data_IF_955967850297
#
_entry.id   IF_955967850297
#
_cell.length_a   1.000
_cell.length_b   1.000
_cell.length_c   1.000
_cell.angle_alpha   90.00
_cell.angle_beta   90.00
_cell.angle_gamma   90.00
#
_symmetry.space_group_name_H-M   'P 1'
#
loop_
_entity.id
_entity.type
_entity.pdbx_description
1 polymer ?
#
# COMPACT_ATOMS: atom_id res chain seq x y z
N UNK A 1 -19.54 -18.50 -1.72
CA UNK A 1 -18.31 -18.03 -2.81
C UNK A 1 -17.68 -18.83 -2.14
N UNK A 2 -17.12 -19.87 -3.39
CA UNK A 2 -15.89 -20.63 -2.63
C UNK A 2 -14.75 -19.86 -2.35
N UNK A 3 -14.42 -18.60 -2.16
CA UNK A 3 -12.84 -17.97 -1.75
C UNK A 3 -13.01 -17.35 -0.39
N UNK A 4 -13.90 -16.82 0.19
CA UNK A 4 -14.52 -15.94 0.74
C UNK A 4 -13.14 -15.27 1.84
N UNK A 5 -12.27 -15.94 2.44
CA UNK A 5 -11.32 -15.80 3.73
C UNK A 5 -10.32 -16.50 3.24
N UNK A 6 -9.57 -17.08 1.90
CA UNK A 6 -8.18 -17.51 1.81
C UNK A 6 -7.33 -16.87 1.20
N UNK A 7 -7.61 -15.27 0.55
CA UNK A 7 -6.68 -14.07 0.03
C UNK A 7 -6.80 -12.95 0.57
N UNK A 8 -5.75 -12.35 1.25
CA UNK A 8 -5.39 -10.89 1.54
C UNK A 8 -5.11 -10.30 0.09
N UNK A 9 -5.71 -8.74 -0.34
CA UNK A 9 -5.72 -8.88 -1.41
C UNK A 9 -5.42 -6.86 -1.26
N UNK A 10 -4.45 -6.09 -1.98
CA UNK A 10 -4.27 -5.36 -2.36
C UNK A 10 -4.57 -4.87 -3.57
N UNK A 11 -5.25 -3.75 -3.86
CA UNK A 11 -5.22 -3.77 -5.75
C UNK A 11 -4.68 -2.17 -5.94
N UNK A 12 -4.25 -1.86 -6.52
CA UNK A 12 -3.04 -0.37 -7.25
C UNK A 12 -5.04 0.40 -7.08
N UNK A 13 -6.08 0.16 -8.32
CA UNK A 13 -7.14 1.20 -8.32
C UNK A 13 -8.18 -0.03 -8.61
N UNK A 14 -9.02 0.64 -9.02
CA UNK A 14 -10.81 0.03 -9.10
C UNK A 14 -10.29 -0.95 -10.64
N UNK A 15 -11.78 -1.23 -10.67
CA UNK A 15 -11.34 -2.34 -12.19
C UNK A 15 -11.47 -1.20 -13.27
N UNK A 16 -12.58 0.09 -12.75
CA UNK A 16 -12.70 0.81 -13.93
C UNK A 16 -11.33 1.70 -14.25
N UNK A 17 -10.59 1.81 -13.69
CA UNK A 17 -9.40 3.19 -13.31
C UNK A 17 -7.90 2.48 -13.97
N UNK A 18 -6.70 3.47 -14.57
CA UNK A 18 -5.84 2.96 -14.99
C UNK A 18 -5.06 2.89 -13.80
N UNK A 19 -3.88 2.92 -13.01
CA UNK A 19 -2.51 2.66 -12.72
C UNK A 19 -1.76 3.87 -13.35
N UNK A 20 -1.44 4.68 -12.08
CA UNK A 20 -0.26 6.25 -12.32
C UNK A 20 0.97 5.14 -12.03
N UNK A 21 2.30 5.74 -13.56
CA UNK A 21 3.64 5.83 -12.68
C UNK A 21 3.83 7.19 -12.47
N UNK A 22 5.06 6.90 -11.69
CA UNK A 22 6.08 8.00 -10.57
C UNK A 22 6.71 8.39 -12.34
N UNK A 23 7.44 9.79 -12.07
CA UNK A 23 8.44 10.21 -12.68
C UNK A 23 9.67 9.30 -12.61
N UNK A 24 10.74 9.16 -13.42
CA UNK A 24 12.12 8.63 -13.16
C UNK A 24 12.34 8.12 -11.79
N UNK A 25 12.72 6.90 -11.66
CA UNK A 25 13.29 7.18 -9.94
C UNK A 25 14.34 7.83 -10.33
N UNK A 26 15.07 8.02 -8.99
CA UNK A 26 16.28 8.70 -9.05
C UNK A 26 17.85 7.97 -9.21
N UNK A 27 17.41 6.84 -8.81
CA UNK A 27 18.74 6.09 -8.33
C UNK A 27 19.08 4.97 -9.50
N UNK A 28 17.80 4.40 -10.69
CA UNK A 28 17.99 3.72 -11.35
C UNK A 28 17.01 4.04 -12.32
N UNK A 29 16.58 5.38 -12.36
CA UNK A 29 15.92 5.90 -13.48
C UNK A 29 14.54 5.21 -14.13
N UNK A 30 14.12 4.59 -13.43
CA UNK A 30 12.91 3.47 -13.67
C UNK A 30 11.80 4.38 -13.33
N UNK A 31 10.96 4.57 -13.66
CA UNK A 31 9.22 4.76 -13.57
C UNK A 31 8.73 3.69 -12.71
N UNK A 32 8.26 3.77 -11.76
CA UNK A 32 7.50 2.86 -10.60
C UNK A 32 6.26 2.91 -10.51
N UNK A 33 5.62 2.00 -10.04
CA UNK A 33 4.34 2.59 -10.21
C UNK A 33 4.02 3.26 -8.90
N UNK A 34 3.05 4.38 -8.49
CA UNK A 34 2.62 5.28 -7.50
C UNK A 34 2.44 4.22 -6.67
N UNK A 35 1.13 3.51 -6.68
CA UNK A 35 0.96 2.03 -6.22
C UNK A 35 1.88 1.58 -5.24
N UNK A 36 2.75 1.14 -5.95
CA UNK A 36 4.17 -0.26 -5.48
C UNK A 36 5.07 1.26 -4.28
N UNK A 37 5.21 2.32 -5.18
CA UNK A 37 6.48 3.44 -4.37
C UNK A 37 5.48 3.67 -3.12
N UNK A 38 4.26 3.84 -2.95
CA UNK A 38 4.01 4.31 -1.53
C UNK A 38 3.39 3.16 -0.83
N UNK A 39 3.21 1.80 -1.17
CA UNK A 39 3.10 0.99 -0.42
C UNK A 39 4.77 0.59 0.36
N UNK A 40 5.45 0.71 -0.84
CA UNK A 40 7.57 0.35 -0.10
C UNK A 40 7.56 1.04 0.92
N UNK A 41 7.24 2.73 0.43
CA UNK A 41 7.46 3.65 1.75
C UNK A 41 7.40 3.99 2.98
N UNK A 42 5.52 3.43 2.84
CA UNK A 42 4.73 3.07 4.06
C UNK A 42 5.40 1.53 5.00
N UNK A 43 5.76 0.90 4.16
CA UNK A 43 6.49 -0.37 4.97
C UNK A 43 7.86 -0.56 5.31
N UNK A 44 8.62 1.04 5.10
CA UNK A 44 9.84 1.32 5.00
C UNK A 44 11.00 0.50 4.46
N UNK A 45 10.35 -0.01 3.16
CA UNK A 45 11.53 -0.92 2.13
C UNK A 45 12.75 0.15 1.69
N UNK A 46 12.69 1.68 1.28
CA UNK A 46 13.22 2.03 1.20
C UNK A 46 14.08 3.15 1.45
N UNK A 47 13.29 3.30 3.18
CA UNK A 47 13.82 4.14 4.14
C UNK A 47 12.87 3.85 5.36
N UNK A 48 13.60 3.25 6.37
CA UNK A 48 13.38 3.24 7.73
C UNK A 48 12.85 4.32 8.35
N UNK A 49 11.75 3.95 9.36
CA UNK A 49 11.23 5.03 10.09
C UNK A 49 10.55 4.16 11.46
N UNK A 50 11.11 4.81 13.00
CA UNK A 50 10.10 3.75 13.66
C UNK A 50 9.16 5.28 14.37
N UNK A 51 7.90 4.67 14.44
CA UNK A 51 7.09 3.52 13.26
C UNK A 51 6.97 3.65 12.25
N UNK A 52 6.90 2.83 11.50
CA UNK A 52 6.48 2.82 10.30
C UNK A 52 5.57 3.51 9.61
N UNK A 53 5.80 4.60 8.47
CA UNK A 53 4.52 5.51 7.99
C UNK A 53 3.75 4.93 8.07
N UNK A 54 3.11 3.54 7.78
CA UNK A 54 1.94 2.93 7.60
C UNK A 54 1.29 2.56 9.03
N UNK A 55 2.28 1.96 10.05
CA UNK A 55 2.19 1.74 11.08
C UNK A 55 1.01 3.04 12.17
N UNK A 56 -0.15 3.21 11.79
CA UNK A 56 -1.12 3.97 12.57
C UNK A 56 -1.54 4.07 13.68
N UNK A 57 -1.14 3.09 14.46
CA UNK A 57 -1.71 2.27 15.93
C UNK A 57 -0.79 2.34 16.59
N UNK A 58 0.49 2.50 16.04
CA UNK A 58 2.36 2.36 16.57
C UNK A 58 2.54 1.30 17.09
N UNK A 59 1.95 0.46 17.07
CA UNK A 59 2.15 -1.48 17.60
C UNK A 59 3.22 -1.94 17.00
N UNK A 60 3.65 -1.95 16.09
CA UNK A 60 5.33 -1.88 15.73
C UNK A 60 4.83 -3.31 14.34
N UNK A 61 3.90 -2.74 14.13
CA UNK A 61 3.02 -3.76 12.85
C UNK A 61 2.43 -3.45 12.03
N UNK A 62 2.39 -3.31 10.34
CA UNK A 62 1.74 -3.12 9.24
C UNK A 62 0.64 -3.87 9.06
N UNK A 63 -0.09 -3.90 9.34
CA UNK A 63 -1.20 -4.50 9.10
C UNK A 63 -1.64 -4.07 7.35
N UNK A 64 -2.54 -5.24 6.41
CA UNK A 64 -3.24 -4.83 5.11
C UNK A 64 -4.07 -3.84 5.22
N UNK A 65 -4.59 -3.72 6.37
CA UNK A 65 -6.08 -2.56 6.21
C UNK A 65 -4.70 -1.16 6.69
N UNK A 66 -3.83 -1.49 7.41
CA UNK A 66 -3.23 0.15 7.55
C UNK A 66 -2.39 0.47 6.42
N UNK A 67 -1.71 -0.59 5.39
CA UNK A 67 -1.12 0.16 4.09
C UNK A 67 -2.26 0.22 3.50
N UNK A 68 -3.65 -0.42 3.53
CA UNK A 68 -4.49 0.24 2.52
C UNK A 68 -4.98 1.89 2.42
N UNK A 69 -4.92 2.24 4.08
CA UNK A 69 -5.04 3.52 4.65
C UNK A 69 -4.27 4.04 4.45
N UNK A 70 -2.72 4.29 4.53
CA UNK A 70 -1.95 4.76 4.33
C UNK A 70 -1.52 5.16 2.35
N UNK A 71 -1.85 4.08 1.97
CA UNK A 71 -1.96 4.17 0.55
C UNK A 71 -2.89 5.36 -0.10
N UNK A 72 -4.31 4.92 0.50
CA UNK A 72 -5.23 5.89 -0.27
C UNK A 72 -5.49 7.13 0.50
N UNK A 73 -4.49 7.58 1.40
CA UNK A 73 -4.10 8.88 2.22
C UNK A 73 -3.12 9.52 1.29
N UNK A 74 -1.75 8.97 0.85
CA UNK A 74 -0.82 9.51 -0.18
C UNK A 74 -1.40 9.73 -1.49
N UNK A 75 -2.41 8.88 -2.19
CA UNK A 75 -3.29 8.84 -3.50
C UNK A 75 -4.38 9.67 -3.48
N UNK A 76 -4.65 10.46 -2.57
CA UNK A 76 -5.66 10.68 -2.69
C UNK A 76 -6.17 12.03 -3.97
N UNK A 77 -5.10 12.53 -3.56
CA UNK A 77 -5.02 13.25 -5.11
C UNK A 77 -4.54 13.00 -6.93
N UNK A 78 -4.93 11.61 -6.65
CA UNK A 78 -4.52 11.04 -8.19
C UNK A 78 -5.71 10.14 -8.25
N UNK A 79 -6.50 10.05 -9.50
CA UNK A 79 -7.51 9.15 -10.03
C UNK A 79 -6.94 7.76 -9.67
N UNK A 80 -6.88 7.17 -9.03
CA UNK A 80 -6.27 5.92 -8.74
C UNK A 80 -6.87 5.18 -7.38
N UNK A 81 -8.16 4.71 -7.41
CA UNK A 81 -8.61 3.98 -5.82
C UNK A 81 -8.02 2.95 -5.42
N UNK A 82 -7.24 2.97 -4.88
CA UNK A 82 -6.90 1.16 -3.92
C UNK A 82 -8.32 0.50 -3.71
N UNK A 83 -7.92 -0.82 -4.02
CA UNK A 83 -8.69 -1.77 -2.63
C UNK A 83 -8.29 -2.09 -2.34
N UNK A 84 -8.96 -3.10 -0.97
CA UNK A 84 -8.46 -4.17 -0.49
C UNK A 84 -9.93 -5.18 -0.01
N UNK A 85 -9.22 -6.08 -0.04
CA UNK A 85 -10.55 -7.50 0.11
C UNK A 85 -9.54 -8.52 1.14
N UNK A 86 -10.02 -8.89 2.06
CA UNK A 86 -10.93 -8.88 2.92
C UNK A 86 -11.12 -6.90 3.70
N UNK A 87 -11.99 -6.23 3.23
CA UNK A 87 -12.08 -4.77 4.60
C UNK A 87 -11.65 -5.05 5.62
N UNK A 88 -10.86 -4.11 6.30
CA UNK A 88 -10.08 -4.32 7.89
C UNK A 88 -9.54 -5.60 7.76
N UNK A 89 -8.88 -5.81 7.04
CA UNK A 89 -8.02 -7.36 7.68
C UNK A 89 -7.01 -7.15 8.27
N UNK A 90 -6.72 -7.68 9.27
CA UNK A 90 -5.21 -7.42 10.23
C UNK A 90 -4.19 -8.20 10.21
N UNK A 91 -4.17 -8.91 8.95
CA UNK A 91 -2.94 -9.83 7.96
C UNK A 91 -1.56 -9.06 8.11
N UNK A 92 -0.84 -9.22 9.38
CA UNK A 92 0.53 -8.38 8.83
C UNK A 92 1.41 -8.35 7.88
N UNK A 93 1.34 -7.48 7.35
CA UNK A 93 2.61 -7.77 5.74
C UNK A 93 4.00 -7.17 6.31
N UNK A 94 4.52 -6.66 7.19
CA UNK A 94 5.47 -5.95 8.19
C UNK A 94 5.70 -5.87 9.54
N UNK A 95 6.40 -6.91 10.18
CA UNK A 95 6.99 -6.47 11.75
C UNK A 95 8.06 -6.27 12.17
N UNK A 96 8.52 -5.68 13.20
CA UNK A 96 9.75 -5.05 13.45
C UNK A 96 10.63 -6.27 14.24
#
# INVERSE_FOLDING_TARGET
>A
LLTTNQYEVLTSCHSSQECLGTSPHPVDGNPFGWFSAVLCEGCGYDTYSHPYFADNDENNKVSLYEAYLYIESELELLDQDVQIHPSGSDFTIVEH
#
